data_IF_377031986372
#
_entry.id   IF_377031986372
#
_cell.length_a   1.000
_cell.length_b   1.000
_cell.length_c   1.000
_cell.angle_alpha   90.00
_cell.angle_beta   90.00
_cell.angle_gamma   90.00
#
_symmetry.space_group_name_H-M   'P 1'
#
loop_
_entity.id
_entity.type
_entity.pdbx_description
1 polymer ?
#
# COMPACT_ATOMS: atom_id res chain seq x y z
N UNK A 1 -6.37 21.87 9.28
CA UNK A 1 -4.85 21.06 9.83
C UNK A 1 -5.46 19.47 9.76
N UNK A 2 -4.63 19.08 9.04
CA UNK A 2 -4.42 17.63 8.55
C UNK A 2 -4.70 16.45 9.95
N UNK A 3 -5.79 15.72 10.00
CA UNK A 3 -5.50 14.71 11.06
C UNK A 3 -5.73 13.96 10.26
N UNK A 4 -4.43 12.75 10.87
CA UNK A 4 -4.34 11.81 10.08
C UNK A 4 -4.45 10.17 11.13
N UNK A 5 -5.21 9.02 10.54
CA UNK A 5 -5.22 8.16 10.61
C UNK A 5 -4.64 6.48 10.10
N UNK A 6 -4.12 5.89 10.73
CA UNK A 6 -3.63 4.49 10.18
C UNK A 6 -4.72 3.49 10.43
N UNK A 7 -5.12 2.76 9.03
CA UNK A 7 -5.53 1.75 9.21
C UNK A 7 -5.15 0.56 8.45
N UNK A 8 -4.90 -0.51 9.05
CA UNK A 8 -4.69 -2.03 8.69
C UNK A 8 -5.27 -2.98 8.31
N UNK A 9 -5.87 -3.29 7.13
CA UNK A 9 -6.73 -3.98 6.90
C UNK A 9 -6.00 -5.47 6.92
N UNK A 10 -7.15 -6.74 7.59
CA UNK A 10 -6.09 -7.99 8.04
C UNK A 10 -7.05 -8.66 7.87
N UNK A 11 -7.08 -10.00 6.70
CA UNK A 11 -7.60 -11.01 6.61
C UNK A 11 -7.00 -12.67 7.01
N UNK A 12 -7.73 -13.46 7.82
CA UNK A 12 -7.31 -14.45 7.96
C UNK A 12 -7.17 -15.31 6.09
N UNK A 13 -8.44 -15.24 5.33
CA UNK A 13 -8.13 -15.61 4.06
C UNK A 13 -7.74 -15.59 3.11
N UNK A 14 -6.66 -15.81 2.64
CA UNK A 14 -5.11 -16.09 2.06
C UNK A 14 -4.93 -17.14 1.44
N UNK A 15 -4.82 -17.15 -0.25
CA UNK A 15 -5.05 -18.38 -0.82
C UNK A 15 -3.53 -18.97 -0.81
N UNK A 16 -2.96 -17.88 -1.26
CA UNK A 16 -1.67 -18.51 -0.94
C UNK A 16 -1.01 -18.37 0.36
N UNK A 17 -1.56 -17.97 1.39
CA UNK A 17 -0.94 -17.93 2.57
C UNK A 17 -1.98 -17.72 3.98
N UNK A 18 -2.82 -18.74 4.02
CA UNK A 18 -3.78 -18.82 4.65
C UNK A 18 -3.47 -18.18 6.37
N UNK A 19 -3.97 -17.49 7.11
CA UNK A 19 -3.42 -16.76 8.33
C UNK A 19 -1.94 -16.24 8.66
N UNK A 20 -1.46 -15.78 7.26
CA UNK A 20 -0.51 -14.50 7.01
C UNK A 20 -0.70 -13.34 8.08
N UNK A 21 -1.65 -12.83 8.48
CA UNK A 21 -1.26 -11.54 9.67
C UNK A 21 -0.80 -12.29 11.21
N UNK A 22 -0.93 -13.68 11.24
CA UNK A 22 -0.19 -14.49 12.67
C UNK A 22 0.60 -15.44 12.03
N UNK A 23 1.36 -15.26 11.27
CA UNK A 23 2.58 -15.89 11.15
C UNK A 23 3.59 -14.95 11.96
N UNK A 24 4.30 -15.80 12.75
CA UNK A 24 5.62 -15.40 13.11
C UNK A 24 6.84 -15.06 12.56
N UNK A 25 7.40 -13.69 13.12
CA UNK A 25 8.25 -13.24 12.47
C UNK A 25 9.20 -12.86 13.91
N UNK A 26 9.86 -13.85 14.21
CA UNK A 26 11.25 -13.33 15.09
C UNK A 26 9.84 -13.28 16.56
N UNK A 27 9.00 -14.11 16.91
CA UNK A 27 8.86 -13.85 18.17
C UNK A 27 7.96 -13.13 18.21
N UNK A 28 7.50 -12.29 17.42
CA UNK A 28 6.07 -11.60 17.53
C UNK A 28 5.21 -11.82 15.95
N UNK A 29 3.95 -11.58 16.21
CA UNK A 29 3.04 -11.75 14.65
C UNK A 29 3.54 -10.15 13.49
N UNK A 30 3.14 -11.01 12.50
CA UNK A 30 3.41 -10.34 10.98
C UNK A 30 2.41 -8.83 11.26
N UNK A 31 1.28 -8.94 12.11
CA UNK A 31 0.07 -7.85 12.42
C UNK A 31 0.94 -7.15 13.28
N UNK A 32 1.19 -7.75 14.48
CA UNK A 32 1.69 -6.78 15.80
C UNK A 32 3.16 -5.50 14.64
N UNK A 33 4.21 -6.42 14.04
CA UNK A 33 5.09 -5.99 13.60
C UNK A 33 4.74 -4.70 12.58
N UNK A 34 3.92 -4.89 11.44
CA UNK A 34 3.11 -3.94 10.75
C UNK A 34 2.90 -2.22 11.95
N UNK A 35 1.88 -2.92 12.84
CA UNK A 35 1.07 -1.85 13.81
C UNK A 35 2.13 -1.31 14.57
N UNK A 36 3.14 -1.92 15.32
CA UNK A 36 4.61 -1.18 15.79
C UNK A 36 5.14 -0.43 15.47
N UNK A 37 5.04 -0.50 14.07
CA UNK A 37 5.79 -0.02 12.64
C UNK A 37 5.31 1.38 12.40
N UNK A 38 3.60 1.50 12.04
CA UNK A 38 3.05 2.62 12.13
C UNK A 38 2.70 3.02 13.10
N UNK A 39 3.10 2.96 14.21
CA UNK A 39 3.05 3.85 15.92
C UNK A 39 4.21 4.60 15.86
N UNK A 40 5.04 4.19 15.11
CA UNK A 40 5.88 5.23 15.48
C UNK A 40 6.02 6.74 14.95
N UNK A 41 4.93 6.66 13.77
CA UNK A 41 4.45 8.16 12.96
C UNK A 41 3.14 8.27 13.63
N UNK A 42 2.34 7.76 13.40
CA UNK A 42 0.58 7.50 13.84
C UNK A 42 0.10 7.37 15.57
N UNK A 43 -0.33 8.62 15.85
CA UNK A 43 -0.98 8.60 17.35
C UNK A 43 -2.27 7.62 16.82
N UNK A 44 -3.09 7.42 16.09
CA UNK A 44 -4.03 6.39 15.79
C UNK A 44 -4.30 5.62 15.31
N UNK A 45 -3.68 4.30 15.08
CA UNK A 45 -3.67 2.91 14.31
C UNK A 45 -4.95 2.06 14.68
N UNK A 46 -5.20 1.30 14.10
CA UNK A 46 -6.20 0.68 13.78
C UNK A 46 -6.04 -0.85 12.49
N UNK A 47 -6.28 -1.86 13.58
CA UNK A 47 -5.96 -2.91 12.61
C UNK A 47 -7.88 -3.21 12.37
N UNK A 48 -8.08 -3.54 10.58
CA UNK A 48 -9.46 -3.71 10.23
C UNK A 48 -9.58 -5.23 9.62
N UNK A 49 -10.27 -6.13 10.58
CA UNK A 49 -10.22 -7.35 10.25
C UNK A 49 -11.67 -7.87 10.10
N UNK A 50 -11.87 -9.42 9.80
CA UNK A 50 -12.87 -9.86 9.75
C UNK A 50 -12.74 -11.37 10.50
N UNK A 51 -11.68 -11.30 11.17
CA UNK A 51 -11.19 -13.05 12.26
C UNK A 51 -11.24 -12.62 13.39
N UNK A 52 -11.80 -12.84 14.09
CA UNK A 52 -11.39 -13.58 15.56
C UNK A 52 -10.22 -13.55 16.40
N UNK A 53 -9.06 -14.56 15.45
CA UNK A 53 -8.20 -14.61 16.00
C UNK A 53 -6.89 -13.60 15.62
N UNK A 54 -7.51 -12.61 14.54
CA UNK A 54 -6.58 -11.55 14.50
C UNK A 54 -6.81 -10.31 15.22
N UNK A 55 -8.46 -10.37 15.58
CA UNK A 55 -9.24 -9.16 16.57
C UNK A 55 -8.32 -9.77 17.82
N UNK A 56 -8.68 -10.92 18.34
CA UNK A 56 -7.79 -11.42 19.59
C UNK A 56 -6.36 -10.98 19.98
N UNK A 57 -5.19 -11.53 18.64
CA UNK A 57 -4.21 -11.05 18.33
C UNK A 57 -3.79 -9.42 18.87
N UNK A 58 -4.40 -8.93 18.08
CA UNK A 58 -4.38 -7.64 18.27
C UNK A 58 -4.59 -7.03 19.23
N UNK A 59 -5.68 -7.38 20.29
CA UNK A 59 -5.99 -6.97 21.79
C UNK A 59 -5.16 -7.33 22.51
N UNK A 60 -4.27 -8.59 22.30
CA UNK A 60 -3.07 -9.07 23.24
C UNK A 60 -2.05 -8.64 23.74
N UNK A 61 -1.51 -8.02 22.67
CA UNK A 61 -0.18 -6.88 22.39
C UNK A 61 -0.85 -5.35 22.96
N UNK A 62 -1.82 -5.20 23.31
CA UNK A 62 -2.64 -3.71 23.34
C UNK A 62 -2.57 -2.92 21.77
N UNK A 63 -2.89 -3.29 20.92
CA UNK A 63 -3.82 -2.96 19.84
C UNK A 63 -4.81 -2.73 19.80
N UNK A 64 -5.42 -1.86 19.10
CA UNK A 64 -6.80 -1.57 18.11
C UNK A 64 -7.11 -2.48 17.15
N UNK A 65 -8.18 -3.32 17.19
CA UNK A 65 -8.82 -3.61 16.17
C UNK A 65 -9.87 -3.38 15.86
N UNK A 66 -10.40 -3.34 14.78
CA UNK A 66 -11.99 -3.38 14.57
C UNK A 66 -12.70 -4.41 13.77
N UNK A 67 -13.82 -4.75 14.02
CA UNK A 67 -14.25 -5.93 13.44
C UNK A 67 -15.45 -5.32 11.98
N UNK A 68 -15.00 -6.17 10.81
CA UNK A 68 -15.53 -5.64 9.83
C UNK A 68 -15.94 -6.71 8.91
N UNK A 69 -16.87 -6.60 7.66
CA UNK A 69 -17.76 -7.26 7.16
C UNK A 69 -17.08 -8.50 6.57
N UNK A 70 -17.39 -9.55 6.40
CA UNK A 70 -16.54 -10.70 5.36
C UNK A 70 -16.82 -10.53 3.68
N UNK A 71 -17.52 -9.71 3.63
CA UNK A 71 -18.47 -9.20 2.21
C UNK A 71 -17.31 -8.11 1.51
N UNK A 72 -16.30 -7.62 1.81
CA UNK A 72 -15.35 -6.89 1.19
C UNK A 72 -14.47 -7.51 0.47
N UNK A 73 -14.70 -6.74 -0.96
CA UNK A 73 -13.83 -7.12 -1.83
C UNK A 73 -12.37 -6.48 -2.60
N UNK A 74 -12.15 -5.78 -1.72
CA UNK A 74 -11.15 -4.79 -1.27
C UNK A 74 -10.42 -4.51 0.16
N UNK A 75 -9.24 -4.37 0.10
CA UNK A 75 -8.68 -3.48 1.36
C UNK A 75 -8.90 -2.14 1.89
N UNK A 76 -10.17 -1.44 0.33
CA UNK A 76 -9.88 -0.02 0.36
C UNK A 76 -11.45 -0.29 1.22
N UNK A 77 -12.10 -1.29 0.60
CA UNK A 77 -13.76 -1.46 1.27
C UNK A 77 -13.17 -1.31 2.95
N UNK A 78 -12.85 -2.34 2.93
CA UNK A 78 -12.72 -2.79 4.77
C UNK A 78 -12.18 -1.37 5.63
N UNK A 79 -11.12 -1.21 4.90
CA UNK A 79 -10.54 0.75 5.41
C UNK A 79 -11.47 1.59 5.51
N UNK A 80 -12.44 1.71 4.94
CA UNK A 80 -13.75 2.32 5.01
C UNK A 80 -14.66 2.22 5.63
N UNK A 81 -15.20 0.79 6.06
CA UNK A 81 -16.16 0.74 7.05
C UNK A 81 -15.51 0.86 8.24
N UNK A 82 -14.03 0.17 8.43
CA UNK A 82 -13.28 0.52 9.61
C UNK A 82 -13.44 1.93 10.24
N UNK A 83 -13.01 3.18 9.15
CA UNK A 83 -13.02 4.00 9.68
C UNK A 83 -14.20 4.88 10.29
N UNK A 84 -15.46 4.30 9.58
CA UNK A 84 -16.97 5.00 10.03
C UNK A 84 -17.29 4.00 11.43
N UNK A 85 -16.58 3.37 11.57
CA UNK A 85 -16.63 2.52 13.02
C UNK A 85 -15.98 3.18 14.09
N UNK A 86 -14.95 3.99 13.83
CA UNK A 86 -13.72 4.94 14.64
C UNK A 86 -14.53 6.34 14.87
N UNK A 87 -14.37 6.27 16.15
CA UNK A 87 -14.77 7.75 16.86
C UNK A 87 -13.41 8.54 16.41
N UNK A 88 -13.29 9.37 14.96
CA UNK A 88 -11.98 9.72 15.45
C UNK A 88 -12.61 11.39 14.66
N UNK A 89 -11.93 12.85 14.55
CA UNK A 89 -11.53 13.70 13.79
C UNK A 89 -10.44 13.96 12.80
N UNK A 90 -10.35 12.53 12.68
CA UNK A 90 -8.90 12.53 11.45
C UNK A 90 -9.83 12.84 10.05
N UNK A 91 -9.25 13.57 9.06
CA UNK A 91 -9.90 13.76 7.69
C UNK A 91 -8.95 13.06 6.91
N UNK A 92 -8.06 12.47 7.05
CA UNK A 92 -6.68 11.73 6.08
C UNK A 92 -6.78 10.16 6.54
N UNK A 93 -6.99 9.43 5.81
CA UNK A 93 -6.68 7.97 5.98
C UNK A 93 -5.75 6.93 5.51
N UNK A 94 -4.81 6.91 6.08
CA UNK A 94 -3.56 5.59 5.67
C UNK A 94 -4.07 4.18 5.69
N UNK A 95 -3.96 3.99 4.66
CA UNK A 95 -4.58 2.37 4.29
C UNK A 95 -2.46 1.75 4.46
N UNK A 96 -2.32 0.69 5.72
CA UNK A 96 -1.00 0.77 5.41
C UNK A 96 -1.65 -1.06 4.81
N UNK A 97 -0.74 -1.65 3.87
CA UNK A 97 -0.46 -3.03 3.72
C UNK A 97 -0.22 -4.01 5.09
N UNK A 98 -0.99 -5.22 5.83
CA UNK A 98 -1.18 -6.02 6.55
C UNK A 98 -0.18 -7.09 6.44
N UNK A 99 0.47 -7.40 5.34
CA UNK A 99 1.82 -7.71 4.91
C UNK A 99 3.07 -7.02 4.51
N UNK A 100 3.11 -5.82 5.20
CA UNK A 100 4.68 -5.26 4.85
C UNK A 100 5.11 -5.07 6.16
N UNK A 101 5.63 -6.16 6.53
CA UNK A 101 6.14 -6.06 8.09
C UNK A 101 6.79 -4.95 8.59
N UNK A 102 7.73 -4.70 7.39
CA UNK A 102 8.91 -3.56 7.27
C UNK A 102 9.05 -2.10 6.45
N UNK A 103 7.61 -1.79 6.90
CA UNK A 103 7.10 -0.70 6.23
C UNK A 103 7.70 0.56 7.41
N UNK A 104 8.67 1.38 6.25
CA UNK A 104 9.17 2.36 7.20
C UNK A 104 8.50 3.42 7.56
N UNK A 105 8.68 3.78 9.11
CA UNK A 105 8.45 4.99 9.44
C UNK A 105 8.17 6.39 8.12
N UNK A 106 9.49 6.64 8.20
CA UNK A 106 9.84 7.57 6.67
C UNK A 106 9.08 7.74 5.41
N UNK A 107 8.14 6.65 5.34
CA UNK A 107 7.12 6.18 4.05
C UNK A 107 5.86 6.77 4.55
N UNK A 108 5.38 6.89 5.83
CA UNK A 108 4.49 6.87 6.30
C UNK A 108 4.49 8.99 6.66
N UNK A 109 5.74 9.38 6.92
CA UNK A 109 6.05 10.86 7.06
C UNK A 109 5.95 11.57 5.51
N UNK A 110 6.62 10.63 4.51
CA UNK A 110 6.66 10.97 3.07
C UNK A 110 4.45 11.31 2.62
N UNK A 111 4.21 10.36 2.76
CA UNK A 111 3.05 10.13 2.26
C UNK A 111 1.95 11.66 2.57
N UNK A 112 2.04 11.53 4.59
CA UNK A 112 1.65 13.12 5.07
C UNK A 112 1.91 14.53 4.48
N UNK A 113 3.14 14.40 3.59
CA UNK A 113 3.62 15.36 3.29
C UNK A 113 2.87 15.89 1.79
N UNK A 114 2.27 14.80 0.99
CA UNK A 114 1.27 15.27 -0.18
C UNK A 114 -0.24 16.06 0.02
N UNK A 115 -0.16 16.00 1.92
CA UNK A 115 -1.51 16.56 1.61
C UNK A 115 -1.03 18.39 2.04
N UNK A 116 -0.11 18.35 2.26
CA UNK A 116 0.71 19.96 2.01
C UNK A 116 -0.43 20.61 1.53
N UNK A 117 -0.56 19.97 -0.16
CA UNK A 117 -0.98 20.10 -1.35
C UNK A 117 -2.47 20.30 -1.37
N UNK A 118 -3.25 21.13 -0.95
CA UNK A 118 -4.96 21.59 -1.42
C UNK A 118 -5.54 20.17 -2.24
N UNK A 119 -4.58 20.28 -3.83
CA UNK A 119 -5.04 19.36 -4.74
C UNK A 119 -5.21 17.98 -4.71
N UNK A 120 -4.22 17.51 -3.22
CA UNK A 120 -4.31 16.43 -2.84
C UNK A 120 -5.44 15.61 -2.38
N UNK A 121 -6.42 14.54 -3.28
CA UNK A 121 -7.27 13.98 -3.04
C UNK A 121 -7.08 12.63 -2.66
N UNK A 122 -5.97 12.12 -3.38
CA UNK A 122 -5.40 10.06 -2.70
C UNK A 122 -3.96 10.55 -3.04
N UNK A 123 -2.86 10.15 -2.45
CA UNK A 123 -1.42 9.89 -2.11
C UNK A 123 -1.20 8.64 -2.20
N UNK A 124 -0.31 8.12 -2.80
CA UNK A 124 0.66 7.06 -2.84
C UNK A 124 2.16 7.19 -2.34
N UNK A 125 3.07 5.94 -2.89
CA UNK A 125 4.46 6.17 -3.44
C UNK A 125 5.02 5.37 -4.35
N UNK A 126 6.08 5.86 -4.78
CA UNK A 126 6.80 4.90 -6.05
C UNK A 126 8.41 5.44 -5.45
N UNK A 127 8.93 4.12 -5.79
CA UNK A 127 10.29 4.16 -5.62
C UNK A 127 11.15 4.12 -7.20
N UNK A 128 12.44 4.72 -7.53
CA UNK A 128 13.16 4.91 -8.54
C UNK A 128 13.21 2.84 -9.07
N UNK A 129 13.59 2.92 -9.65
CA UNK A 129 13.85 1.35 -10.01
C UNK A 129 15.74 1.30 -10.01
N UNK A 130 15.80 0.32 -9.29
CA UNK A 130 17.96 0.04 -9.46
C UNK A 130 18.04 -0.59 -10.55
N UNK A 131 19.06 0.34 -11.51
CA UNK A 131 19.31 -0.22 -12.44
C UNK A 131 20.27 -1.51 -12.05
N UNK A 132 20.99 -1.36 -11.25
CA UNK A 132 21.69 -3.00 -10.51
C UNK A 132 21.06 -3.94 -10.74
N UNK A 133 19.47 -3.71 -10.93
CA UNK A 133 18.66 -4.98 -10.96
C UNK A 133 18.44 -5.82 -12.51
N UNK A 134 19.39 -4.90 -13.29
CA UNK A 134 18.77 -5.06 -14.99
C UNK A 134 17.46 -4.76 -15.37
N UNK A 135 17.73 -4.87 -16.81
CA UNK A 135 16.46 -4.44 -17.56
C UNK A 135 15.24 -5.86 -17.46
N UNK A 136 16.07 -6.60 -17.26
CA UNK A 136 14.60 -7.66 -17.50
C UNK A 136 14.16 -7.73 -15.68
N UNK A 137 14.36 -7.03 -14.88
CA UNK A 137 13.59 -6.89 -13.34
C UNK A 137 12.24 -5.87 -14.16
N UNK A 138 12.44 -5.35 -14.98
CA UNK A 138 11.00 -4.39 -15.23
C UNK A 138 10.21 -5.28 -15.86
N UNK A 139 10.34 -6.23 -16.75
CA UNK A 139 9.38 -7.36 -17.17
C UNK A 139 8.47 -7.81 -16.13
N UNK A 140 8.67 -7.66 -14.57
CA UNK A 140 8.32 -8.72 -13.96
C UNK A 140 6.72 -7.90 -13.22
N UNK A 141 5.89 -8.50 -13.53
CA UNK A 141 4.44 -8.02 -13.95
C UNK A 141 3.66 -7.87 -12.20
N UNK A 142 4.88 -8.21 -11.80
CA UNK A 142 4.39 -7.70 -9.62
C UNK A 142 4.94 -6.45 -9.12
N UNK A 143 6.10 -5.96 -10.07
CA UNK A 143 6.38 -4.54 -10.08
C UNK A 143 5.72 -3.74 -10.85
N UNK A 144 4.53 -3.07 -10.66
CA UNK A 144 3.76 -2.69 -10.84
C UNK A 144 4.54 -0.91 -11.10
N UNK A 145 4.43 -0.59 -12.59
CA UNK A 145 5.29 1.17 -12.88
C UNK A 145 4.43 2.08 -13.03
N UNK A 146 4.37 2.75 -12.40
CA UNK A 146 4.22 4.66 -12.43
C UNK A 146 5.04 5.18 -13.19
N UNK A 147 3.72 5.95 -13.96
CA UNK A 147 4.19 7.45 -14.58
C UNK A 147 3.10 8.54 -13.66
N UNK A 148 3.93 9.53 -13.77
CA UNK A 148 3.28 10.99 -13.14
C UNK A 148 3.88 12.51 -14.22
N UNK A 149 3.00 13.05 -13.89
CA UNK A 149 3.25 14.61 -14.06
C UNK A 149 4.69 15.53 -13.72
N UNK A 150 4.48 16.72 -13.91
CA UNK A 150 5.34 17.57 -13.21
C UNK A 150 4.88 18.24 -12.11
N UNK A 151 3.82 17.20 -11.69
CA UNK A 151 3.10 18.33 -10.41
C UNK A 151 3.22 16.87 -9.80
N UNK A 152 3.79 15.87 -10.24
CA UNK A 152 3.98 14.76 -8.98
C UNK A 152 2.13 13.96 -8.88
N UNK A 153 1.72 13.96 -10.17
CA UNK A 153 0.35 13.37 -9.89
C UNK A 153 0.25 12.34 -11.00
N UNK A 154 -0.17 11.30 -10.76
CA UNK A 154 -0.25 9.85 -11.29
C UNK A 154 -0.92 9.98 -12.92
N UNK A 155 -0.31 9.86 -14.15
CA UNK A 155 -1.02 9.95 -15.42
C UNK A 155 -1.83 8.35 -15.07
N UNK A 156 -0.42 7.16 -15.47
CA UNK A 156 -1.39 5.72 -15.32
C UNK A 156 -0.47 4.53 -14.51
N UNK A 157 -0.95 3.97 -14.12
CA UNK A 157 -0.21 2.73 -13.35
C UNK A 157 -0.38 1.08 -14.41
N UNK A 158 0.42 0.84 -14.76
CA UNK A 158 0.85 -0.44 -15.33
C UNK A 158 1.49 -1.80 -14.85
N UNK A 159 0.89 -3.03 -15.23
CA UNK A 159 1.94 -4.02 -15.02
C UNK A 159 3.24 -4.06 -15.97
N UNK A 160 2.48 -3.48 -17.14
CA UNK A 160 3.52 -3.51 -18.90
C UNK A 160 4.48 -2.14 -18.29
N UNK A 161 5.95 -2.64 -18.90
CA UNK A 161 6.62 -1.28 -19.08
C UNK A 161 6.64 -0.35 -19.50
N UNK A 162 6.30 0.52 -18.49
CA UNK A 162 6.36 2.15 -19.19
C UNK A 162 7.12 3.02 -18.53
N UNK A 163 7.21 4.65 -19.33
CA UNK A 163 7.31 4.72 -20.26
C UNK A 163 8.20 3.50 -21.90
N UNK A 164 7.53 3.98 -22.92
CA UNK A 164 8.18 3.26 -23.67
C UNK A 164 9.65 4.32 -24.64
N UNK A 165 11.01 4.06 -24.71
CA UNK A 165 11.77 5.20 -24.58
C UNK A 165 12.05 4.63 -26.44
N UNK A 166 11.96 5.55 -27.21
CA UNK A 166 11.95 5.69 -28.53
C UNK A 166 13.28 5.74 -28.85
N UNK A 167 13.93 5.13 -29.98
CA UNK A 167 15.06 5.08 -30.55
C UNK A 167 16.17 4.28 -29.79
N UNK A 168 16.01 3.53 -28.74
CA UNK A 168 16.49 3.19 -28.05
C UNK A 168 16.08 1.36 -27.81
N UNK A 169 17.43 0.50 -28.12
CA UNK A 169 16.95 -0.71 -27.62
C UNK A 169 16.94 -0.80 -25.69
N UNK A 170 15.93 -1.96 -25.97
CA UNK A 170 15.11 -2.21 -24.40
C UNK A 170 16.51 -2.52 -23.22
N UNK A 171 17.88 -2.87 -23.99
CA UNK A 171 18.79 -2.77 -22.81
C UNK A 171 19.82 -1.51 -22.35
N UNK A 172 19.13 -1.10 -23.27
CA UNK A 172 20.31 1.02 -23.03
C UNK A 172 19.27 2.18 -22.62
N UNK A 173 17.47 1.68 -22.01
CA UNK A 173 16.34 2.30 -22.03
C UNK A 173 16.79 2.48 -20.28
N UNK A 174 17.62 1.90 -19.48
CA UNK A 174 18.10 2.35 -18.06
C UNK A 174 19.11 3.41 -18.06
N UNK A 175 19.77 3.85 -19.10
CA UNK A 175 20.47 4.65 -19.74
C UNK A 175 19.88 5.88 -19.82
N UNK A 176 18.98 5.71 -20.21
CA UNK A 176 17.92 7.59 -20.90
C UNK A 176 17.23 7.63 -20.34
N UNK A 177 16.31 6.38 -19.79
CA UNK A 177 15.50 7.08 -18.27
C UNK A 177 15.10 6.31 -17.19
N UNK A 178 14.60 7.19 -15.88
CA UNK A 178 13.86 6.63 -15.01
C UNK A 178 12.77 6.03 -15.06
N UNK A 179 12.55 4.78 -14.31
CA UNK A 179 11.36 4.11 -14.09
C UNK A 179 11.23 3.58 -12.87
N UNK A 180 10.03 4.38 -12.57
CA UNK A 180 9.60 4.28 -10.93
C UNK A 180 8.62 3.05 -10.82
N UNK A 181 8.33 2.41 -9.90
CA UNK A 181 7.94 1.53 -9.38
C UNK A 181 7.03 1.72 -8.26
N UNK A 182 5.28 1.39 -8.42
CA UNK A 182 4.47 1.67 -7.14
C UNK A 182 4.80 1.17 -6.07
N UNK A 183 4.56 1.48 -4.95
CA UNK A 183 4.18 1.12 -3.27
C UNK A 183 3.24 1.14 -3.63
N UNK A 184 2.88 0.19 -2.62
CA UNK A 184 0.94 -0.35 -2.45
C UNK A 184 0.44 0.78 -1.29
N UNK A 185 1.11 2.08 -0.68
CA UNK A 185 0.51 2.37 0.37
C UNK A 185 -0.34 3.43 -0.36
N UNK A 186 -1.75 3.52 0.48
CA UNK A 186 -2.64 4.68 0.21
C UNK A 186 -2.97 5.51 1.27
N UNK A 187 -3.07 6.97 0.98
CA UNK A 187 -3.86 8.01 1.70
C UNK A 187 -4.69 8.66 0.94
N UNK A 188 -6.18 8.98 1.81
CA UNK A 188 -7.25 9.56 1.18
C UNK A 188 -7.91 10.57 2.10
N UNK A 189 -8.33 11.31 1.50
CA UNK A 189 -9.39 12.34 2.18
C UNK A 189 -10.32 11.65 2.27
N UNK A 190 -11.32 11.71 3.79
CA UNK A 190 -12.21 10.76 4.47
C UNK A 190 -13.84 10.64 2.73
N UNK A 191 -13.88 12.32 2.76
CA UNK A 191 -14.92 12.40 1.55
C UNK A 191 -14.66 11.53 0.23
N UNK A 192 -12.90 11.57 -0.14
CA UNK A 192 -12.80 10.71 -0.96
C UNK A 192 -12.82 9.38 -1.22
N UNK A 193 -12.46 8.70 0.39
CA UNK A 193 -11.85 7.52 0.10
C UNK A 193 -13.67 6.92 0.26
N UNK A 194 -14.66 7.62 1.20
CA UNK A 194 -16.20 7.02 0.67
C UNK A 194 -17.33 7.46 -0.54
N UNK A 195 -16.30 7.86 -1.66
CA UNK A 195 -16.74 8.04 -3.11
C UNK A 195 -16.06 6.88 -3.89
N UNK A 196 -14.95 6.68 -3.97
CA UNK A 196 -13.82 5.83 -4.57
C UNK A 196 -14.28 4.08 -3.80
N UNK A 197 -14.99 4.05 -2.61
CA UNK A 197 -15.19 2.61 -2.64
C UNK A 197 -16.85 2.22 -3.13
N UNK A 198 -17.75 3.62 -3.51
CA UNK A 198 -18.92 3.63 -4.54
C UNK A 198 -19.03 2.94 -5.59
N UNK A 199 -17.69 3.44 -6.46
CA UNK A 199 -17.38 3.30 -7.76
C UNK A 199 -17.42 1.86 -8.26
N UNK A 200 -18.06 1.24 -9.54
CA UNK A 200 -17.90 0.38 -10.23
C UNK A 200 -16.48 -0.05 -10.88
N UNK A 201 -16.10 -1.03 -10.84
CA UNK A 201 -14.76 -1.74 -11.71
C UNK A 201 -14.81 -1.04 -12.76
N UNK A 202 -13.52 -0.86 -13.13
CA UNK A 202 -13.30 -0.05 -14.68
C UNK A 202 -12.73 -1.24 -15.47
N UNK A 203 -13.24 -1.33 -16.46
CA UNK A 203 -12.12 -2.11 -17.75
C UNK A 203 -10.79 -2.53 -17.21
N UNK A 204 -10.28 -1.18 -16.84
CA UNK A 204 -8.71 -1.36 -16.75
C UNK A 204 -8.61 -1.63 -15.32
N UNK A 205 -9.11 -1.62 -14.29
CA UNK A 205 -8.97 -2.49 -12.92
C UNK A 205 -9.04 -3.80 -13.71
N UNK A 206 -10.31 -4.13 -14.03
CA UNK A 206 -10.13 -5.82 -14.27
C UNK A 206 -9.07 -6.34 -15.09
N UNK A 207 -8.72 -5.50 -15.96
CA UNK A 207 -7.39 -6.09 -16.66
C UNK A 207 -6.33 -5.98 -16.22
N UNK A 208 -5.59 -5.23 -15.57
CA UNK A 208 -4.22 -4.81 -14.85
C UNK A 208 -4.63 -5.26 -13.27
N UNK A 209 -5.87 -5.71 -12.91
CA UNK A 209 -6.21 -5.72 -11.31
C UNK A 209 -5.25 -5.09 -10.30
N UNK A 210 -5.22 -4.05 -10.88
CA UNK A 210 -5.46 -2.65 -9.99
C UNK A 210 -6.10 -1.62 -9.93
N UNK A 211 -6.53 -1.48 -8.37
CA UNK A 211 -7.72 -0.92 -7.87
C UNK A 211 -7.47 0.42 -8.43
N UNK A 212 -6.92 1.10 -8.09
CA UNK A 212 -6.38 2.61 -8.66
C UNK A 212 -7.07 3.13 -9.89
N UNK A 213 -6.82 2.07 -11.35
CA UNK A 213 -7.11 1.94 -12.67
C UNK A 213 -8.96 2.22 -12.32
N UNK A 214 -9.06 2.41 -11.10
CA UNK A 214 -10.84 2.69 -11.51
C UNK A 214 -10.84 4.29 -10.88
N UNK A 215 -9.75 4.84 -10.20
CA UNK A 215 -10.13 5.69 -9.71
C UNK A 215 -9.49 7.04 -10.69
N UNK A 216 -8.28 6.67 -11.36
CA UNK A 216 -8.18 7.99 -12.47
C UNK A 216 -8.83 8.22 -13.76
N UNK A 217 -9.15 6.83 -14.07
CA UNK A 217 -10.35 7.11 -15.44
C UNK A 217 -12.01 7.95 -14.68
N UNK A 218 -12.27 8.22 -13.21
CA UNK A 218 -13.24 8.57 -12.56
C UNK A 218 -12.66 10.52 -12.53
N UNK A 219 -11.46 10.50 -12.78
CA UNK A 219 -11.31 11.83 -12.36
C UNK A 219 -10.40 12.13 -11.14
N UNK A 220 -10.28 11.29 -9.82
CA UNK A 220 -9.74 11.57 -8.98
C UNK A 220 -7.98 11.65 -9.26
N UNK A 221 -7.51 12.50 -8.64
CA UNK A 221 -6.06 12.81 -8.88
C UNK A 221 -5.80 12.23 -7.41
N UNK A 222 -4.25 11.54 -8.04
CA UNK A 222 -3.08 10.66 -7.02
C UNK A 222 -1.94 11.50 -7.18
N UNK A 223 -1.46 12.04 -5.93
CA UNK A 223 -0.29 12.52 -5.75
C UNK A 223 1.18 11.13 -5.73
N UNK A 224 1.81 11.08 -6.15
CA UNK A 224 2.92 10.41 -5.85
C UNK A 224 3.81 11.05 -5.18
N UNK A 225 4.29 10.38 -4.11
CA UNK A 225 5.63 10.89 -3.74
C UNK A 225 6.73 9.60 -4.00
N UNK A 226 8.20 10.11 -3.68
CA UNK A 226 9.21 9.03 -3.95
C UNK A 226 10.10 8.37 -2.71
N UNK A 227 10.12 7.79 -2.76
CA UNK A 227 10.54 7.18 -1.09
C UNK A 227 12.06 6.28 -1.45
N UNK A 228 12.81 6.58 -1.02
CA UNK A 228 14.32 5.40 -0.99
C UNK A 228 14.10 4.05 0.00
N UNK A 229 13.08 4.23 1.00
CA UNK A 229 13.05 3.17 1.84
C UNK A 229 12.61 1.41 1.25
N UNK A 230 13.78 0.64 1.26
CA UNK A 230 13.19 -0.51 0.53
C UNK A 230 11.66 -1.09 1.06
N UNK A 231 10.93 -1.53 -0.15
CA UNK A 231 9.56 -2.68 0.74
C UNK A 231 9.86 -3.98 0.06
N UNK A 232 9.28 -4.70 1.41
CA UNK A 232 9.29 -5.93 1.48
C UNK A 232 7.69 -6.64 1.35
N UNK A 233 7.05 -6.75 0.73
CA UNK A 233 5.79 -7.94 0.94
C UNK A 233 5.96 -9.21 1.09
N UNK A 234 5.18 -9.86 2.06
CA UNK A 234 5.41 -10.91 2.20
C UNK A 234 4.27 -11.72 1.97
N UNK A 235 3.80 -12.40 0.69
CA UNK A 235 2.94 -12.76 0.03
C UNK A 235 3.50 -14.10 0.25
N UNK A 236 3.98 -15.32 0.22
CA UNK A 236 4.00 -16.29 0.69
C UNK A 236 5.09 -17.15 1.92
N UNK A 237 4.85 -18.14 2.04
CA UNK A 237 5.92 -18.37 2.72
C UNK A 237 7.33 -18.63 2.39
N UNK A 238 7.68 -18.55 1.63
CA UNK A 238 8.92 -18.42 0.87
C UNK A 238 9.36 -17.07 1.16
N UNK A 239 8.81 -16.09 0.74
CA UNK A 239 8.97 -14.59 0.91
C UNK A 239 9.44 -14.28 2.28
N UNK A 240 8.42 -15.25 3.36
CA UNK A 240 8.40 -15.03 5.05
C UNK A 240 9.88 -15.34 5.00
N UNK A 241 10.56 -16.55 4.88
CA UNK A 241 11.75 -17.07 4.79
C UNK A 241 12.57 -16.25 4.15
N UNK A 242 12.75 -15.72 3.12
CA UNK A 242 13.79 -14.70 2.59
C UNK A 242 13.94 -13.42 3.69
N UNK A 243 12.56 -12.78 4.11
CA UNK A 243 12.32 -11.96 4.70
C UNK A 243 13.12 -11.62 6.49
N UNK A 244 13.06 -13.04 6.83
CA UNK A 244 13.94 -13.56 8.25
C UNK A 244 15.92 -13.27 7.90
N UNK A 245 15.81 -14.13 6.50
CA UNK A 245 17.54 -14.26 6.35
C UNK A 245 17.86 -12.70 6.22
N UNK A 246 16.79 -11.54 5.47
CA UNK A 246 17.60 -10.34 5.14
C UNK A 246 17.49 -9.28 5.95
N UNK A 247 16.52 -9.42 7.27
CA UNK A 247 16.32 -8.76 8.18
C UNK A 247 17.36 -9.29 9.44
N UNK A 248 18.15 -10.65 9.22
CA UNK A 248 18.64 -10.92 10.18
C UNK A 248 17.63 -11.27 11.88
N UNK A 249 16.34 -11.73 11.10
CA UNK A 249 15.54 -12.29 12.44
C UNK A 249 15.88 -13.49 12.87
N UNK A 250 15.62 -14.09 13.76
CA UNK A 250 15.70 -15.16 14.15
C UNK A 250 14.55 -15.83 14.39
#
# INVERSE_FOLDING_TARGET
MNKFIGIIPARYASSRFPGKPLADIGGITMIERVYRQVKKELDQVFVATDDDRIFDTVQSFGGKAIMTSTEHRSGTDRVNEAYHEIDTDANIIINIQGDEPFVAPEQIATIKKCFDDPDTQIATLARKYDAANGFEGLFDPNKVKVIFDNNDFAIYFSRAILPYVRNYKWNEWLQHRDFYIHVGMYAYRSDVLDNVTKLPQSSLELAESLEQLRWLPNGYKIKVALTDAPTFGIDTPEDLEQAKKLFNIQ
#
